data_IF_251937406580
#
_entry.id   IF_251937406580
#
_cell.length_a   1.000
_cell.length_b   1.000
_cell.length_c   1.000
_cell.angle_alpha   90.00
_cell.angle_beta   90.00
_cell.angle_gamma   90.00
#
_symmetry.space_group_name_H-M   'P 1'
#
loop_
_entity.id
_entity.type
_entity.pdbx_description
1 polymer ?
#
# COMPACT_ATOMS: atom_id res chain seq x y z
N UNK A 1 48.11 33.72 38.92
CA UNK A 1 50.12 34.12 38.45
C UNK A 1 50.52 32.88 36.90
N UNK A 2 50.95 33.41 35.84
CA UNK A 2 51.44 32.96 34.87
C UNK A 2 51.98 31.60 35.28
N UNK A 3 52.33 30.10 34.17
CA UNK A 3 52.11 30.39 32.55
C UNK A 3 51.83 29.37 31.95
N UNK A 4 51.54 29.47 30.65
CA UNK A 4 51.22 28.62 29.03
C UNK A 4 52.09 27.81 29.49
N UNK A 5 51.79 26.60 28.68
CA UNK A 5 52.76 25.69 28.32
C UNK A 5 51.73 25.56 26.85
N UNK A 6 53.19 25.95 25.68
CA UNK A 6 52.62 26.01 24.26
C UNK A 6 53.33 24.58 23.74
N UNK A 7 52.80 24.15 22.67
CA UNK A 7 53.48 23.39 21.33
C UNK A 7 54.46 22.46 21.66
N UNK A 8 54.05 21.18 21.09
CA UNK A 8 54.49 20.35 20.55
C UNK A 8 54.29 19.30 19.41
N UNK A 9 54.00 19.67 18.19
CA UNK A 9 53.28 19.31 17.19
C UNK A 9 54.19 17.95 16.43
N UNK A 10 53.47 16.95 15.89
CA UNK A 10 54.15 16.20 15.34
C UNK A 10 54.65 16.16 13.36
N UNK A 11 54.45 16.43 12.95
CA UNK A 11 54.98 16.50 11.18
C UNK A 11 54.77 14.65 11.02
N UNK A 12 54.89 13.88 9.13
CA UNK A 12 54.66 14.24 8.52
C UNK A 12 54.39 13.13 7.80
N UNK A 13 53.51 13.35 6.82
CA UNK A 13 53.80 12.04 5.11
C UNK A 13 52.38 12.34 4.74
N UNK A 14 51.60 13.18 4.04
CA UNK A 14 52.48 13.46 2.25
C UNK A 14 52.27 11.96 1.61
N UNK A 15 51.60 11.70 0.39
CA UNK A 15 51.17 11.71 -0.70
C UNK A 15 50.03 11.29 -0.92
N UNK A 16 49.53 11.04 -2.22
CA UNK A 16 49.82 11.96 -3.21
C UNK A 16 48.47 11.82 -4.54
N UNK A 17 48.21 13.40 -4.59
CA UNK A 17 47.29 13.62 -6.02
C UNK A 17 47.77 13.03 -7.26
N UNK A 18 46.79 12.47 -7.94
CA UNK A 18 46.83 12.55 -9.30
C UNK A 18 45.86 12.68 -9.98
N UNK A 19 45.39 14.07 -10.89
CA UNK A 19 44.06 13.93 -11.48
C UNK A 19 43.78 13.35 -12.80
N UNK A 20 42.57 13.77 -13.67
CA UNK A 20 42.29 13.94 -14.92
C UNK A 20 41.62 13.09 -15.72
N UNK A 21 40.60 12.78 -16.05
CA UNK A 21 39.92 12.03 -17.21
C UNK A 21 38.51 13.23 -17.46
N UNK A 22 38.66 14.64 -18.39
CA UNK A 22 37.79 14.93 -19.03
C UNK A 22 37.12 14.29 -20.08
N UNK A 23 35.92 14.28 -19.67
CA UNK A 23 34.94 14.53 -21.18
C UNK A 23 34.75 13.43 -22.36
N UNK A 24 33.80 12.62 -21.99
CA UNK A 24 32.78 12.04 -23.93
C UNK A 24 31.29 13.14 -23.30
N UNK A 25 30.99 13.92 -24.12
CA UNK A 25 29.96 14.14 -23.98
C UNK A 25 28.54 13.15 -24.59
N UNK A 26 27.48 13.11 -24.23
CA UNK A 26 26.33 12.55 -24.09
C UNK A 26 25.28 13.13 -24.28
N UNK A 27 25.13 14.01 -25.66
CA UNK A 27 23.96 14.88 -26.01
C UNK A 27 23.07 13.52 -26.55
N UNK A 28 22.00 12.82 -26.46
CA UNK A 28 20.84 12.95 -27.64
C UNK A 28 19.58 14.42 -27.38
N UNK A 29 19.83 15.42 -27.84
CA UNK A 29 18.85 16.26 -28.29
C UNK A 29 17.18 15.56 -29.05
N UNK A 30 16.69 15.01 -28.43
CA UNK A 30 15.10 14.12 -28.30
C UNK A 30 14.69 15.52 -29.16
N UNK A 31 14.37 15.78 -29.92
CA UNK A 31 13.41 17.33 -30.41
C UNK A 31 12.15 16.11 -30.52
N UNK A 32 11.06 16.90 -30.03
CA UNK A 32 9.44 16.11 -30.04
C UNK A 32 9.34 17.15 -31.37
N UNK A 33 9.66 16.21 -32.66
CA UNK A 33 9.37 16.29 -33.85
C UNK A 33 7.71 16.32 -33.94
N UNK A 34 6.34 16.56 -33.41
CA UNK A 34 5.43 16.13 -33.41
C UNK A 34 4.92 16.49 -34.67
N UNK A 35 4.69 15.14 -35.77
CA UNK A 35 4.27 15.41 -37.14
C UNK A 35 3.13 16.26 -36.83
N UNK A 36 3.21 17.64 -37.72
CA UNK A 36 1.75 18.10 -37.72
C UNK A 36 1.47 17.71 -39.06
N UNK A 37 0.02 16.15 -38.74
CA UNK A 37 -0.58 16.52 -40.20
C UNK A 37 -1.28 17.93 -41.17
N UNK A 38 -1.00 17.51 -42.09
CA UNK A 38 -1.56 18.82 -42.58
C UNK A 38 -3.05 19.01 -42.86
N UNK A 39 -3.23 20.09 -42.66
CA UNK A 39 -5.40 19.96 -42.86
C UNK A 39 -5.85 19.95 -44.42
N UNK A 40 -6.31 18.75 -44.84
CA UNK A 40 -7.29 18.46 -46.17
C UNK A 40 -8.34 19.14 -45.94
N UNK A 41 -8.31 20.31 -47.07
CA UNK A 41 -9.58 21.47 -47.55
C UNK A 41 -10.42 20.31 -47.87
N UNK A 42 -11.36 20.58 -47.08
CA UNK A 42 -13.12 19.67 -47.44
C UNK A 42 -13.70 20.69 -48.55
N UNK A 43 -13.24 20.03 -50.00
CA UNK A 43 -14.18 20.49 -51.19
C UNK A 43 -15.63 19.96 -51.19
N UNK A 44 -16.85 20.30 -50.70
CA UNK A 44 -17.91 20.20 -51.16
C UNK A 44 -17.92 19.84 -52.11
N UNK A 45 -18.51 18.55 -52.56
CA UNK A 45 -19.49 17.93 -53.97
C UNK A 45 -20.48 17.68 -52.79
N UNK A 46 -22.09 18.99 -53.16
CA UNK A 46 -23.36 17.97 -53.03
C UNK A 46 -23.53 17.46 -55.17
N UNK A 47 -24.27 15.86 -54.92
CA UNK A 47 -25.35 15.89 -55.77
C UNK A 47 -25.99 14.64 -55.21
N UNK A 48 -27.38 14.80 -55.09
CA UNK A 48 -28.45 13.84 -55.66
C UNK A 48 -28.40 12.35 -55.68
N UNK A 49 -29.66 12.01 -54.52
CA UNK A 49 -30.11 11.06 -54.79
C UNK A 49 -30.67 10.26 -55.59
N UNK A 50 -30.30 8.75 -55.51
CA UNK A 50 -30.73 7.93 -56.64
C UNK A 50 -31.33 6.46 -56.06
N UNK A 51 -32.26 5.96 -56.00
CA UNK A 51 -32.62 4.86 -55.04
C UNK A 51 -32.47 4.01 -55.72
N UNK A 52 -31.28 2.53 -55.23
CA UNK A 52 -31.66 1.29 -55.71
C UNK A 52 -31.50 -0.06 -54.37
N UNK A 53 -32.01 -0.63 -54.30
CA UNK A 53 -32.63 -1.75 -53.40
C UNK A 53 -31.37 -2.74 -53.43
N UNK A 54 -30.77 -3.36 -52.17
CA UNK A 54 -29.38 -3.62 -51.74
C UNK A 54 -29.12 -5.07 -52.14
N UNK A 55 -27.75 -4.82 -53.30
CA UNK A 55 -27.52 -6.33 -53.76
C UNK A 55 -26.17 -6.86 -52.37
N UNK A 56 -26.62 -7.85 -51.73
CA UNK A 56 -26.03 -8.61 -50.65
C UNK A 56 -24.82 -9.25 -51.21
N UNK A 57 -24.21 -8.66 -51.47
CA UNK A 57 -22.80 -8.52 -51.69
C UNK A 57 -22.12 -9.33 -50.10
N UNK A 58 -21.83 -10.45 -50.35
CA UNK A 58 -21.37 -11.65 -48.69
C UNK A 58 -19.69 -11.03 -49.04
N UNK A 59 -19.57 -9.62 -48.19
CA UNK A 59 -18.51 -9.28 -47.75
C UNK A 59 -17.77 -10.47 -47.03
N UNK A 60 -16.29 -10.95 -47.76
CA UNK A 60 -15.71 -11.82 -46.56
C UNK A 60 -15.11 -11.53 -45.41
N UNK A 61 -14.66 -11.82 -44.44
CA UNK A 61 -14.34 -10.94 -43.19
C UNK A 61 -13.05 -10.23 -43.60
N UNK A 62 -13.35 -8.83 -43.69
CA UNK A 62 -12.01 -7.72 -44.01
C UNK A 62 -11.56 -8.15 -42.59
N UNK A 63 -10.04 -8.52 -43.27
CA UNK A 63 -8.81 -8.97 -42.11
C UNK A 63 -8.46 -8.21 -41.38
N UNK A 64 -9.11 -6.55 -41.61
CA UNK A 64 -8.54 -5.28 -40.63
C UNK A 64 -9.10 -4.42 -41.00
N UNK A 65 -10.26 -4.52 -40.00
CA UNK A 65 -10.80 -3.28 -39.43
C UNK A 65 -9.98 -2.72 -38.67
N UNK A 66 -9.89 -1.30 -38.50
CA UNK A 66 -9.15 -0.38 -37.39
C UNK A 66 -9.46 -0.40 -36.44
N UNK A 67 -9.14 -0.46 -35.45
CA UNK A 67 -9.45 -1.23 -34.07
C UNK A 67 -9.60 0.53 -33.74
N UNK A 68 -10.48 0.86 -32.97
CA UNK A 68 -11.05 2.37 -32.43
C UNK A 68 -9.75 2.40 -31.46
N UNK A 69 -8.86 3.15 -32.01
CA UNK A 69 -7.40 3.49 -31.17
C UNK A 69 -8.39 3.92 -29.54
N UNK A 70 -8.37 3.54 -28.51
CA UNK A 70 -9.07 3.71 -27.38
C UNK A 70 -8.28 5.49 -26.72
N UNK A 71 -8.45 6.57 -27.03
CA UNK A 71 -7.10 7.84 -27.15
C UNK A 71 -7.72 7.99 -26.11
N UNK A 72 -7.50 7.14 -24.91
CA UNK A 72 -8.07 7.99 -23.45
C UNK A 72 -7.20 9.01 -22.91
N UNK A 73 -7.37 10.03 -22.81
CA UNK A 73 -6.63 11.04 -22.40
C UNK A 73 -6.25 10.59 -20.94
N UNK A 74 -4.70 10.94 -20.97
CA UNK A 74 -3.53 10.54 -19.58
C UNK A 74 -4.16 11.65 -19.26
N UNK A 75 -4.44 12.12 -18.21
CA UNK A 75 -4.46 12.94 -17.17
C UNK A 75 -2.98 12.96 -16.46
N UNK A 76 -2.23 14.09 -17.54
CA UNK A 76 -0.61 13.97 -17.30
C UNK A 76 -0.59 15.88 -17.94
N UNK A 77 0.12 16.56 -16.49
CA UNK A 77 0.58 17.48 -16.52
C UNK A 77 1.86 17.91 -16.70
N UNK A 78 2.28 18.81 -17.68
CA UNK A 78 3.58 19.19 -18.15
C UNK A 78 3.69 20.69 -17.86
N UNK A 79 4.63 21.69 -17.31
CA UNK A 79 4.31 22.79 -16.83
C UNK A 79 6.01 23.08 -18.10
N UNK A 80 5.60 23.61 -19.10
CA UNK A 80 6.22 24.18 -19.96
C UNK A 80 6.71 25.44 -19.81
N UNK A 81 8.16 25.75 -20.39
CA UNK A 81 8.43 27.23 -20.42
C UNK A 81 9.22 27.34 -22.38
N UNK A 82 8.34 28.45 -22.73
CA UNK A 82 8.70 28.80 -24.07
C UNK A 82 10.27 29.20 -24.54
N UNK A 83 10.95 28.49 -25.07
CA UNK A 83 12.37 28.84 -24.60
C UNK A 83 13.00 29.87 -25.78
N UNK A 84 12.02 30.73 -26.61
CA UNK A 84 11.95 31.74 -27.60
C UNK A 84 10.69 32.65 -26.71
N UNK A 85 10.93 33.71 -25.77
CA UNK A 85 9.45 34.31 -25.38
C UNK A 85 9.10 34.99 -26.27
N UNK A 86 7.68 35.47 -26.34
CA UNK A 86 6.99 36.54 -26.97
C UNK A 86 7.46 38.24 -26.65
N UNK A 87 7.61 38.60 -27.66
CA UNK A 87 7.85 40.39 -27.18
C UNK A 87 6.78 41.11 -26.17
N UNK A 88 7.09 41.63 -24.71
CA UNK A 88 6.37 42.15 -24.44
C UNK A 88 5.45 43.46 -25.05
N UNK A 89 3.99 43.17 -25.21
CA UNK A 89 2.99 44.28 -25.02
C UNK A 89 2.32 45.33 -24.54
N UNK A 90 2.28 46.02 -24.65
CA UNK A 90 1.85 48.05 -24.18
C UNK A 90 0.41 47.06 -23.44
N UNK A 91 0.03 47.73 -22.28
CA UNK A 91 -0.95 47.06 -21.15
C UNK A 91 -2.58 47.78 -22.24
N UNK A 92 -3.23 46.74 -21.90
CA UNK A 92 -4.43 46.72 -22.75
C UNK A 92 -4.28 46.78 -23.96
N UNK A 93 -3.34 46.26 -25.18
CA UNK A 93 -3.00 46.16 -26.22
C UNK A 93 -3.10 44.46 -26.00
N UNK A 94 -4.14 44.26 -27.91
CA UNK A 94 -4.23 43.01 -27.79
C UNK A 94 -3.25 42.14 -28.52
N UNK A 95 -2.05 41.04 -27.78
CA UNK A 95 -1.35 40.45 -27.90
C UNK A 95 -1.08 40.14 -29.46
N UNK A 96 0.05 40.23 -29.99
CA UNK A 96 0.50 39.65 -31.59
C UNK A 96 0.49 38.51 -31.77
N UNK A 97 0.15 38.00 -32.69
CA UNK A 97 0.47 36.45 -33.53
C UNK A 97 2.09 36.44 -33.16
N UNK A 98 1.47 34.72 -32.51
CA UNK A 98 2.74 34.11 -32.52
C UNK A 98 3.55 33.58 -33.19
N UNK A 99 4.79 33.13 -33.40
CA UNK A 99 6.06 32.97 -34.88
C UNK A 99 6.19 31.24 -34.17
N UNK A 100 6.58 30.78 -35.42
CA UNK A 100 6.93 29.50 -35.04
C UNK A 100 7.64 29.18 -34.08
N UNK A 101 8.56 30.34 -34.23
CA UNK A 101 9.66 30.37 -32.80
C UNK A 101 9.36 30.09 -31.70
N UNK A 102 7.98 30.47 -31.30
CA UNK A 102 7.49 30.53 -30.16
C UNK A 102 6.69 29.94 -29.46
N UNK A 103 6.75 28.27 -30.75
CA UNK A 103 6.27 26.83 -30.37
C UNK A 103 7.07 26.01 -30.04
N UNK A 104 8.50 26.32 -29.42
CA UNK A 104 9.60 25.57 -28.79
C UNK A 104 9.38 25.60 -27.47
N UNK A 105 9.51 24.41 -26.98
CA UNK A 105 9.13 24.31 -25.50
C UNK A 105 10.10 23.87 -24.57
N UNK A 106 10.68 24.12 -23.55
CA UNK A 106 11.99 23.20 -22.69
C UNK A 106 10.92 23.03 -21.43
N UNK A 107 11.07 21.66 -20.88
CA UNK A 107 10.21 21.15 -19.62
C UNK A 107 10.87 21.48 -18.79
N UNK A 108 10.30 22.08 -17.75
CA UNK A 108 10.28 22.77 -16.70
C UNK A 108 9.62 21.82 -15.33
N UNK A 109 8.64 21.24 -15.21
CA UNK A 109 8.07 20.79 -14.23
C UNK A 109 7.43 19.23 -14.54
N UNK A 110 7.42 18.29 -14.35
CA UNK A 110 6.91 17.28 -14.47
C UNK A 110 5.83 16.87 -13.07
N UNK A 111 4.41 16.63 -13.28
CA UNK A 111 3.75 16.63 -12.46
C UNK A 111 3.28 14.95 -12.04
N UNK A 112 3.49 15.00 -12.92
CA UNK A 112 3.23 13.24 -12.63
C UNK A 112 4.32 12.71 -12.18
N UNK A 113 5.33 13.54 -11.67
CA UNK A 113 6.64 12.51 -10.95
C UNK A 113 6.69 13.04 -9.93
N UNK A 114 6.18 14.29 -9.60
CA UNK A 114 5.70 14.73 -8.07
C UNK A 114 5.20 14.01 -7.28
N UNK A 115 5.35 13.99 -5.86
CA UNK A 115 4.36 13.21 -4.95
C UNK A 115 3.44 14.02 -4.63
N UNK A 116 2.41 13.62 -4.71
CA UNK A 116 0.99 14.59 -4.55
C UNK A 116 0.51 14.47 -3.26
N UNK A 117 0.55 15.68 -2.16
CA UNK A 117 0.35 15.91 -0.60
C UNK A 117 -0.71 14.97 -0.09
N UNK A 118 -0.58 14.68 1.12
CA UNK A 118 -1.85 14.40 1.69
C UNK A 118 -2.99 14.69 1.23
N UNK A 119 -3.81 13.97 1.73
CA UNK A 119 -5.71 14.63 1.62
C UNK A 119 -5.92 14.48 2.92
N UNK A 120 -6.48 15.54 3.43
CA UNK A 120 -7.38 15.37 5.18
C UNK A 120 -8.71 15.54 4.69
N UNK A 121 -9.06 13.94 5.15
CA UNK A 121 -10.46 13.40 5.00
C UNK A 121 -10.98 13.48 6.57
N UNK A 122 -12.76 14.10 7.14
CA UNK A 122 -13.16 13.30 8.29
C UNK A 122 -13.66 12.08 8.28
N UNK A 123 -14.08 11.16 8.71
CA UNK A 123 -14.09 9.54 9.06
C UNK A 123 -15.88 9.83 9.39
N UNK A 124 -16.66 9.18 8.56
CA UNK A 124 -17.85 9.24 8.44
C UNK A 124 -18.65 7.66 9.53
N UNK A 125 -17.51 7.01 9.35
CA UNK A 125 -17.85 5.54 10.49
C UNK A 125 -16.74 4.87 10.79
N UNK A 126 -16.42 4.37 11.73
CA UNK A 126 -15.45 3.90 12.11
C UNK A 126 -14.69 2.72 11.16
N UNK A 127 -13.71 3.18 10.90
CA UNK A 127 -12.62 2.23 9.59
C UNK A 127 -11.69 1.59 10.05
N UNK A 128 -11.58 0.50 9.94
CA UNK A 128 -10.92 -1.11 10.43
C UNK A 128 -8.80 -0.43 10.31
N UNK A 129 -7.92 0.14 11.10
CA UNK A 129 -7.23 -0.15 10.86
C UNK A 129 -6.53 2.15 10.71
N UNK A 130 -7.78 2.93 10.26
CA UNK A 130 -7.49 4.08 10.27
C UNK A 130 -7.91 4.94 10.92
N UNK A 131 -9.14 4.71 11.89
CA UNK A 131 -9.56 5.89 12.74
C UNK A 131 -10.87 5.23 13.26
N UNK A 132 -11.46 6.03 13.88
CA UNK A 132 -13.03 6.21 14.30
C UNK A 132 -13.70 7.49 13.76
N UNK A 133 -15.34 7.18 13.91
CA UNK A 133 -16.11 8.28 13.42
C UNK A 133 -15.67 9.60 13.93
N UNK A 134 -15.84 10.70 12.78
CA UNK A 134 -15.21 12.19 13.15
C UNK A 134 -13.85 12.47 13.47
N UNK A 135 -13.03 11.43 13.34
CA UNK A 135 -11.73 11.50 13.38
C UNK A 135 -11.37 12.55 11.86
N UNK A 136 -10.38 12.94 11.94
CA UNK A 136 -9.54 13.81 10.90
C UNK A 136 -8.22 13.00 10.59
N UNK A 137 -8.23 12.68 9.45
CA UNK A 137 -7.43 11.43 9.12
C UNK A 137 -6.87 12.20 7.90
N UNK A 138 -5.04 11.93 7.49
CA UNK A 138 -4.63 12.51 6.41
C UNK A 138 -3.75 11.49 6.12
N UNK A 139 -4.17 10.99 4.38
CA UNK A 139 -3.71 9.75 3.63
C UNK A 139 -3.36 9.89 2.30
N UNK A 140 -2.39 9.10 1.69
CA UNK A 140 -2.60 9.10 0.17
C UNK A 140 -3.52 9.67 -0.84
N UNK A 141 -3.74 10.63 -1.53
CA UNK A 141 -5.28 10.73 -1.82
C UNK A 141 -5.68 9.44 -3.11
N UNK A 142 -4.88 8.68 -3.50
CA UNK A 142 -5.44 7.17 -4.13
C UNK A 142 -6.04 6.99 -3.12
N UNK A 143 -5.18 6.23 -1.69
CA UNK A 143 -6.34 5.63 -0.90
C UNK A 143 -7.50 5.98 -0.19
N UNK A 144 -7.25 7.37 -0.01
CA UNK A 144 -8.62 8.04 0.56
C UNK A 144 -9.86 8.20 -0.13
N UNK A 145 -9.61 8.71 -1.76
CA UNK A 145 -10.48 8.54 -2.79
C UNK A 145 -11.01 6.75 -3.05
N UNK A 146 -10.02 5.78 -2.88
CA UNK A 146 -10.99 4.91 -3.80
C UNK A 146 -11.37 4.35 -2.19
N UNK A 147 -10.64 3.98 -1.34
CA UNK A 147 -10.86 3.24 -0.11
C UNK A 147 -12.08 4.28 0.91
N UNK A 148 -11.86 5.31 0.64
CA UNK A 148 -12.91 6.37 1.58
C UNK A 148 -14.07 6.72 1.20
N UNK A 149 -13.87 8.04 0.01
CA UNK A 149 -14.79 9.03 -0.29
C UNK A 149 -15.93 8.37 -1.40
N UNK A 150 -15.04 7.20 -2.31
CA UNK A 150 -15.91 6.91 -3.43
C UNK A 150 -16.52 5.90 -2.12
N UNK A 151 -16.81 4.80 -1.49
CA UNK A 151 -17.67 3.94 -0.77
C UNK A 151 -18.40 5.33 0.13
N UNK A 152 -18.41 6.11 0.52
CA UNK A 152 -18.69 6.95 1.33
C UNK A 152 -18.42 7.06 2.90
N UNK A 153 -17.31 6.60 3.78
CA UNK A 153 -16.77 6.00 4.32
C UNK A 153 -16.06 7.56 4.82
N UNK A 154 -16.02 8.86 4.39
CA UNK A 154 -15.52 9.67 4.95
C UNK A 154 -15.64 10.86 3.91
N UNK A 155 -15.78 11.76 4.48
CA UNK A 155 -16.16 13.14 3.63
C UNK A 155 -14.72 14.54 3.37
N UNK A 156 -14.55 15.75 2.95
CA UNK A 156 -13.74 16.01 2.76
C UNK A 156 -13.58 16.86 3.74
N UNK A 157 -12.85 17.51 4.69
CA UNK A 157 -12.37 18.03 5.16
C UNK A 157 -12.53 20.12 4.95
N UNK A 158 -13.91 20.30 4.72
CA UNK A 158 -14.75 21.55 4.96
C UNK A 158 -14.59 21.79 6.01
N UNK A 159 -14.63 23.72 6.19
CA UNK A 159 -15.02 23.70 7.40
C UNK A 159 -16.48 23.42 7.90
N UNK A 160 -17.21 24.01 6.95
CA UNK A 160 -18.92 23.48 7.19
C UNK A 160 -18.80 22.16 7.73
N UNK A 161 -18.20 21.07 6.74
CA UNK A 161 -18.17 19.80 7.46
C UNK A 161 -17.18 19.40 8.75
N UNK A 162 -16.37 19.96 9.32
CA UNK A 162 -16.07 20.16 10.44
C UNK A 162 -16.69 20.50 11.86
N UNK A 163 -17.80 21.44 11.41
CA UNK A 163 -18.72 21.72 11.87
C UNK A 163 -20.19 21.06 12.53
N UNK A 164 -20.32 19.89 11.35
CA UNK A 164 -21.11 19.00 11.12
C UNK A 164 -20.90 17.81 11.95
N UNK A 165 -19.74 17.44 11.85
CA UNK A 165 -19.02 16.09 12.87
C UNK A 165 -17.65 16.32 13.87
N UNK A 166 -18.02 17.56 13.94
CA UNK A 166 -17.67 17.58 15.36
C UNK A 166 -18.69 17.30 16.77
N UNK A 167 -19.42 17.34 16.68
CA UNK A 167 -20.39 17.02 17.93
C UNK A 167 -20.53 15.81 17.86
N UNK A 168 -20.93 14.64 17.36
CA UNK A 168 -21.09 13.18 17.36
C UNK A 168 -20.28 12.26 17.94
N UNK A 169 -19.61 12.95 19.41
CA UNK A 169 -18.46 12.03 19.82
C UNK A 169 -19.43 10.99 20.63
N UNK A 170 -20.37 10.28 20.21
CA UNK A 170 -20.90 9.35 20.87
C UNK A 170 -20.51 8.82 21.57
N UNK A 171 -20.81 8.67 23.00
CA UNK A 171 -19.75 7.39 23.77
C UNK A 171 -20.04 5.99 23.44
N UNK A 172 -20.98 6.08 23.29
CA UNK A 172 -21.29 4.50 22.40
C UNK A 172 -20.27 3.74 21.30
N UNK A 173 -20.45 4.38 20.63
CA UNK A 173 -19.39 3.84 19.67
C UNK A 173 -17.58 3.82 20.13
N UNK A 174 -17.53 4.59 21.08
CA UNK A 174 -15.97 4.12 21.49
C UNK A 174 -16.02 2.58 22.27
N UNK A 175 -17.16 2.48 22.75
CA UNK A 175 -17.40 0.88 23.75
C UNK A 175 -17.62 -0.09 22.90
N UNK A 176 -17.72 0.05 21.26
CA UNK A 176 -17.68 -0.85 20.18
C UNK A 176 -15.88 -1.03 20.03
N UNK A 177 -15.15 -0.75 19.96
CA UNK A 177 -13.76 -0.75 19.75
C UNK A 177 -12.92 0.15 20.51
N UNK A 178 -11.75 -0.66 21.21
CA UNK A 178 -10.50 0.44 22.15
C UNK A 178 -10.10 0.62 20.91
N UNK A 179 -9.56 0.55 19.71
CA UNK A 179 -8.49 1.39 19.14
C UNK A 179 -9.28 0.63 17.91
N UNK A 180 -8.60 1.84 16.89
CA UNK A 180 -8.45 1.67 14.98
C UNK A 180 -8.51 0.34 14.54
N UNK A 181 -7.29 -0.02 15.49
CA UNK A 181 -6.23 -1.26 15.06
C UNK A 181 -6.60 -2.84 15.50
N UNK A 182 -7.36 -2.36 16.40
CA UNK A 182 -7.93 -3.94 17.44
C UNK A 182 -8.26 -4.70 16.81
N UNK A 183 -9.79 -4.52 16.00
CA UNK A 183 -10.19 -5.35 15.45
C UNK A 183 -9.53 -5.81 13.81
N UNK A 184 -8.18 -4.61 13.02
CA UNK A 184 -7.43 -5.53 12.30
C UNK A 184 -6.70 -6.68 12.85
N UNK A 185 -6.47 -6.35 14.19
CA UNK A 185 -4.88 -7.38 14.93
C UNK A 185 -6.12 -8.68 15.59
N UNK A 186 -7.32 -8.58 15.44
CA UNK A 186 -8.43 -10.05 16.09
C UNK A 186 -8.04 -10.68 14.44
N UNK A 187 -8.53 -10.28 13.48
CA UNK A 187 -8.25 -10.66 12.33
C UNK A 187 -7.36 -10.91 12.04
N UNK A 188 -6.27 -10.43 12.25
CA UNK A 188 -4.91 -11.24 12.18
C UNK A 188 -4.36 -12.06 12.72
N UNK A 189 -5.40 -12.21 14.09
CA UNK A 189 -4.73 -13.37 15.15
C UNK A 189 -5.53 -14.51 14.53
N UNK A 190 -6.57 -14.57 14.22
CA UNK A 190 -7.74 -15.58 13.68
C UNK A 190 -7.11 -16.17 12.51
N UNK A 191 -7.07 -15.48 11.68
CA UNK A 191 -5.89 -15.92 10.46
C UNK A 191 -5.10 -16.77 10.53
N UNK A 192 -4.28 -16.85 11.78
CA UNK A 192 -3.32 -17.68 12.29
C UNK A 192 -3.60 -18.53 12.69
N UNK A 193 -2.73 -20.01 12.59
CA UNK A 193 -2.42 -20.90 12.83
C UNK A 193 -0.98 -21.52 13.40
N UNK A 194 -1.55 -21.51 15.04
CA UNK A 194 -0.67 -21.31 15.61
C UNK A 194 0.31 -22.50 16.05
N UNK A 195 1.71 -22.80 15.97
CA UNK A 195 2.75 -23.92 15.86
C UNK A 195 2.94 -24.43 17.15
N UNK A 196 2.38 -25.04 18.13
CA UNK A 196 2.97 -24.82 19.28
C UNK A 196 3.72 -26.37 19.85
N UNK A 197 5.11 -25.98 20.02
CA UNK A 197 6.14 -26.88 19.69
C UNK A 197 6.44 -27.20 21.30
N UNK A 198 6.04 -28.64 21.47
CA UNK A 198 6.36 -29.40 22.46
C UNK A 198 7.35 -30.37 22.72
N UNK A 199 7.68 -31.10 23.74
CA UNK A 199 8.63 -32.25 23.65
C UNK A 199 7.49 -33.41 23.40
N UNK A 200 8.46 -34.09 22.93
CA UNK A 200 8.28 -35.51 22.59
C UNK A 200 8.76 -36.35 24.18
N UNK A 201 9.51 -36.27 24.49
CA UNK A 201 9.95 -37.44 25.37
C UNK A 201 9.86 -37.43 26.80
N UNK A 202 9.67 -35.72 27.42
CA UNK A 202 9.38 -35.29 28.92
C UNK A 202 7.58 -34.84 28.58
N UNK A 203 7.13 -35.32 29.67
CA UNK A 203 5.75 -35.05 30.04
C UNK A 203 5.81 -32.82 29.83
N UNK A 204 4.79 -32.73 29.59
CA UNK A 204 3.88 -31.10 29.63
C UNK A 204 2.76 -30.70 30.01
N UNK A 205 2.77 -29.75 30.36
CA UNK A 205 1.35 -29.52 30.36
C UNK A 205 1.29 -27.90 29.94
N UNK A 206 0.05 -27.85 28.91
CA UNK A 206 -0.11 -26.40 28.29
C UNK A 206 -0.06 -25.04 29.30
N UNK A 207 0.50 -24.24 29.54
CA UNK A 207 0.34 -23.43 30.59
C UNK A 207 0.35 -21.56 29.30
N UNK A 208 -0.30 -20.33 29.67
CA UNK A 208 -0.45 -19.48 28.82
C UNK A 208 1.47 -18.96 28.49
N UNK A 209 2.50 -19.55 28.92
CA UNK A 209 4.01 -18.56 28.65
C UNK A 209 4.39 -19.67 27.37
N UNK A 210 3.60 -20.87 27.10
CA UNK A 210 4.06 -21.81 25.89
C UNK A 210 3.76 -20.87 24.73
N UNK A 211 2.15 -20.84 25.37
CA UNK A 211 1.42 -19.96 23.79
C UNK A 211 2.44 -18.32 23.51
N UNK A 212 2.58 -17.86 25.05
CA UNK A 212 3.58 -16.46 24.02
C UNK A 212 4.79 -16.95 23.65
N UNK A 213 5.23 -17.71 24.15
CA UNK A 213 6.59 -18.13 23.25
C UNK A 213 6.62 -19.01 21.89
N UNK A 214 5.50 -19.74 21.49
CA UNK A 214 5.33 -19.89 20.11
C UNK A 214 4.50 -18.27 19.39
N UNK A 215 3.71 -17.31 20.11
CA UNK A 215 3.48 -16.18 19.56
C UNK A 215 4.25 -15.50 19.14
N UNK A 216 5.53 -15.37 19.96
CA UNK A 216 6.93 -14.95 19.46
C UNK A 216 7.21 -15.51 18.84
N UNK A 217 7.43 -16.60 18.65
CA UNK A 217 8.21 -17.16 17.04
C UNK A 217 7.51 -16.96 16.04
N UNK A 218 6.07 -17.21 15.70
CA UNK A 218 4.94 -16.52 15.25
C UNK A 218 5.12 -14.56 14.68
N UNK A 219 5.87 -13.97 15.55
CA UNK A 219 6.12 -12.49 15.54
C UNK A 219 5.44 -11.51 16.09
N UNK A 220 3.96 -12.14 17.14
CA UNK A 220 3.16 -11.72 17.57
C UNK A 220 3.86 -11.05 19.56
N UNK A 221 3.64 -10.04 19.64
CA UNK A 221 3.88 -9.74 21.18
C UNK A 221 2.99 -9.50 22.16
N UNK A 222 2.25 -10.56 23.05
CA UNK A 222 1.46 -10.79 23.98
C UNK A 222 1.72 -10.83 25.51
N UNK A 223 1.59 -10.17 26.35
CA UNK A 223 1.53 -10.63 27.42
C UNK A 223 1.03 -11.80 27.76
N UNK A 224 1.34 -12.72 29.24
CA UNK A 224 1.39 -13.85 29.53
C UNK A 224 -0.29 -13.86 30.31
N UNK A 225 -0.83 -12.18 30.66
CA UNK A 225 -1.94 -12.37 31.39
C UNK A 225 -3.32 -12.06 30.72
N UNK A 226 -3.01 -11.77 29.19
CA UNK A 226 -3.86 -11.36 27.98
C UNK A 226 -4.31 -12.77 27.28
N UNK A 227 -4.33 -14.04 27.81
CA UNK A 227 -3.96 -15.40 26.70
C UNK A 227 -4.90 -16.61 27.89
N UNK A 228 -6.19 -16.93 27.54
CA UNK A 228 -6.88 -17.49 28.27
C UNK A 228 -6.83 -18.95 27.04
N UNK A 229 -6.84 -20.12 28.23
CA UNK A 229 -6.47 -20.98 28.01
C UNK A 229 -7.94 -21.99 27.99
N UNK A 230 -8.23 -23.21 27.11
CA UNK A 230 -9.33 -23.95 27.30
C UNK A 230 -9.18 -24.47 28.89
N UNK A 231 -10.51 -24.76 29.03
CA UNK A 231 -10.25 -24.94 30.85
C UNK A 231 -10.22 -26.81 30.81
N UNK A 232 -10.06 -27.58 30.06
CA UNK A 232 -9.62 -29.03 29.72
C UNK A 232 -8.18 -28.47 29.93
N UNK A 233 -7.06 -28.95 30.51
CA UNK A 233 -5.58 -29.32 30.68
C UNK A 233 -4.87 -29.98 29.72
N UNK A 234 -4.48 -29.63 28.71
CA UNK A 234 -3.47 -30.00 27.85
C UNK A 234 -2.77 -30.89 28.33
N UNK A 235 -2.00 -31.91 28.49
CA UNK A 235 -1.39 -32.41 28.66
C UNK A 235 -0.48 -33.72 27.86
N UNK A 236 0.58 -33.80 27.94
CA UNK A 236 1.25 -34.60 26.84
C UNK A 236 2.51 -35.34 27.39
N UNK A 237 3.16 -36.29 27.44
CA UNK A 237 3.42 -36.67 25.68
C UNK A 237 3.08 -37.67 24.43
N UNK A 238 1.61 -37.18 24.61
CA UNK A 238 1.12 -38.18 23.19
C UNK A 238 0.97 -38.10 22.47
N UNK A 239 1.80 -39.29 21.20
CA UNK A 239 1.71 -38.76 19.75
C UNK A 239 0.49 -38.20 19.00
N UNK A 240 -0.55 -38.79 19.80
CA UNK A 240 -1.99 -39.23 19.29
C UNK A 240 -2.61 -37.62 19.28
N UNK A 241 -2.11 -36.92 19.80
CA UNK A 241 -2.60 -34.83 20.02
C UNK A 241 -1.72 -34.60 18.77
N UNK A 242 -0.38 -35.22 18.36
CA UNK A 242 0.36 -34.37 17.41
C UNK A 242 -0.70 -34.13 16.01
N UNK A 243 -0.40 -32.99 15.61
CA UNK A 243 -1.73 -32.21 15.05
C UNK A 243 -2.84 -31.62 14.90
N UNK A 244 -3.40 -32.25 15.97
CA UNK A 244 -4.28 -31.80 16.70
C UNK A 244 -4.99 -30.37 17.35
N UNK A 245 -5.56 -29.96 16.83
CA UNK A 245 -5.89 -28.31 17.11
C UNK A 245 -7.09 -28.12 18.15
N UNK A 246 -6.20 -27.19 19.03
CA UNK A 246 -7.30 -26.06 20.13
C UNK A 246 -7.45 -24.85 19.97
N UNK A 247 -8.05 -24.18 20.57
CA UNK A 247 -8.77 -22.70 20.55
C UNK A 247 -8.13 -22.19 21.95
N UNK A 248 -7.44 -20.75 21.74
CA UNK A 248 -7.18 -20.42 22.86
C UNK A 248 -7.78 -18.77 22.37
N UNK A 249 -7.79 -17.70 23.21
CA UNK A 249 -8.56 -16.56 23.39
C UNK A 249 -7.61 -16.22 23.86
N UNK A 250 -7.35 -15.22 23.08
CA UNK A 250 -6.54 -13.71 23.41
C UNK A 250 -7.23 -12.44 23.84
N UNK A 251 -7.23 -11.89 24.90
CA UNK A 251 -7.84 -10.17 25.00
C UNK A 251 -6.65 -9.20 24.29
N UNK A 252 -7.40 -8.42 23.78
CA UNK A 252 -6.71 -7.31 23.08
C UNK A 252 -7.20 -6.16 23.89
N UNK A 253 -6.69 -5.08 24.70
CA UNK A 253 -7.05 -3.92 25.31
C UNK A 253 -7.96 -4.28 26.38
N UNK A 254 -8.59 -5.83 26.91
CA UNK A 254 -9.14 -5.94 27.69
C UNK A 254 -11.00 -5.72 27.29
N UNK A 255 -10.71 -5.33 26.14
CA UNK A 255 -12.38 -5.47 24.97
C UNK A 255 -12.48 -6.78 24.13
N UNK A 256 -11.46 -6.65 22.69
CA UNK A 256 -11.49 -7.50 22.03
C UNK A 256 -10.87 -8.92 22.76
N UNK A 257 -12.08 -9.82 21.81
CA UNK A 257 -11.45 -11.05 21.91
C UNK A 257 -11.30 -11.79 20.74
N UNK A 258 -10.07 -12.29 20.45
CA UNK A 258 -9.37 -12.99 18.90
C UNK A 258 -9.45 -15.01 19.35
N UNK A 259 -10.17 -15.30 18.73
CA UNK A 259 -9.84 -17.26 18.85
C UNK A 259 -8.75 -17.27 18.24
N UNK A 260 -7.45 -17.96 18.97
CA UNK A 260 -6.28 -18.17 17.89
C UNK A 260 -6.53 -20.01 17.98
N UNK A 261 -6.19 -20.34 16.83
CA UNK A 261 -5.96 -21.75 16.49
C UNK A 261 -4.73 -22.23 16.79
N UNK A 262 -4.39 -22.94 17.74
CA UNK A 262 -3.27 -24.15 17.49
C UNK A 262 -2.66 -24.96 17.80
N UNK A 263 -1.92 -25.44 16.84
CA UNK A 263 -1.52 -26.87 16.81
C UNK A 263 -0.28 -27.21 17.43
N UNK A 264 -0.74 -28.73 17.94
CA UNK A 264 0.23 -28.94 18.97
C UNK A 264 1.48 -29.95 17.64
N UNK A 265 2.52 -29.21 17.83
CA UNK A 265 3.87 -30.35 17.00
C UNK A 265 5.05 -30.92 18.33
N UNK A 266 4.77 -31.86 18.47
CA UNK A 266 6.16 -32.78 18.96
C UNK A 266 7.60 -32.53 18.71
N UNK A 267 8.88 -32.50 19.41
CA UNK A 267 9.95 -32.21 19.17
C UNK A 267 10.57 -32.80 20.23
N UNK A 268 11.70 -33.71 19.66
CA UNK A 268 12.90 -33.85 19.73
C UNK A 268 14.16 -32.94 19.65
N UNK A 269 14.69 -33.58 21.24
CA UNK A 269 16.23 -32.70 20.77
C UNK A 269 17.60 -34.20 19.89
N UNK A 270 16.75 -35.22 19.89
CA UNK A 270 17.56 -36.20 19.34
C UNK A 270 16.96 -36.27 17.51
N UNK A 271 17.98 -35.93 16.76
CA UNK A 271 17.63 -36.18 15.72
C UNK A 271 17.02 -37.68 14.99
N UNK A 272 17.24 -38.98 15.01
CA UNK A 272 16.85 -39.92 15.11
C UNK A 272 15.01 -39.88 15.64
N UNK A 273 15.23 -39.31 16.83
CA UNK A 273 13.69 -39.26 16.88
C UNK A 273 12.46 -37.94 16.63
N UNK A 274 13.43 -37.30 15.93
CA UNK A 274 12.53 -36.56 15.39
C UNK A 274 11.51 -36.81 14.17
N UNK A 275 10.15 -35.81 14.70
CA UNK A 275 8.97 -36.15 13.61
C UNK A 275 9.79 -35.61 12.08
N UNK A 276 9.11 -36.23 10.78
CA UNK A 276 9.52 -35.77 9.46
C UNK A 276 9.27 -34.70 8.99
N UNK A 277 9.64 -33.49 8.64
CA UNK A 277 9.56 -32.26 8.52
C UNK A 277 8.18 -32.13 7.15
N UNK A 278 7.62 -31.38 7.94
CA UNK A 278 5.63 -31.25 7.16
C UNK A 278 5.47 -29.74 6.21
N UNK A 279 6.01 -29.60 4.90
CA UNK A 279 5.89 -28.38 4.52
C UNK A 279 4.62 -27.82 4.83
N UNK A 280 4.62 -26.27 5.13
CA UNK A 280 2.93 -26.05 5.29
C UNK A 280 2.02 -26.73 5.51
N UNK A 281 2.67 -27.02 7.33
CA UNK A 281 1.44 -28.16 8.30
C UNK A 281 0.47 -27.30 8.58
N UNK A 282 0.64 -25.92 8.10
CA UNK A 282 -0.81 -25.04 8.67
C UNK A 282 -1.93 -24.94 7.61
N UNK A 283 -1.26 -25.64 6.23
CA UNK A 283 -2.46 -25.73 5.48
C UNK A 283 -3.48 -27.02 5.05
N UNK A 284 -2.93 -28.04 5.68
CA UNK A 284 -3.53 -29.05 6.26
C UNK A 284 -4.39 -28.78 6.96
N UNK A 285 -5.77 -29.78 6.84
CA UNK A 285 -6.83 -29.94 7.59
C UNK A 285 -6.19 -30.68 8.92
N UNK A 286 -6.63 -30.55 10.16
CA UNK A 286 -6.88 -30.73 11.40
C UNK A 286 -7.97 -31.09 12.86
N UNK A 287 -7.86 -32.42 13.14
CA UNK A 287 -8.69 -32.30 13.70
C UNK A 287 -8.69 -31.84 15.09
N UNK A 288 -9.91 -31.31 15.66
CA UNK A 288 -10.12 -30.52 17.05
C UNK A 288 -9.56 -31.52 17.94
N UNK A 289 -8.62 -31.04 19.03
CA UNK A 289 -8.12 -32.19 20.50
C UNK A 289 -9.60 -32.40 20.95
N UNK A 290 -10.26 -31.50 21.43
CA UNK A 290 -11.27 -31.58 22.05
C UNK A 290 -12.44 -31.76 20.84
N UNK A 291 -13.11 -33.18 21.13
CA UNK A 291 -14.30 -33.21 20.16
C UNK A 291 -15.38 -32.55 20.12
N UNK A 292 -15.80 -32.28 18.67
CA UNK A 292 -16.54 -30.53 18.35
C UNK A 292 -18.00 -30.96 19.16
N UNK A 293 -18.04 -29.94 19.68
CA UNK A 293 -19.71 -29.34 20.09
C UNK A 293 -20.16 -28.81 18.19
#
# INVERSE_FOLDING_TARGET
MFGKFTNGASALLTRSTVPLLQNAGFTPKQYWTGAILNHASRKKFGAQSGSRLPAVLSAGPALCAPQPVMEQQTRNTFVLKRRTPPNLYKKNQKPDKLRGRHFVYELVENRTVIKKPNLEVILTAFVEGIGAKGEVVSLKPNVAYNQLLLPGLAVYKTPENLAKYATEKDEAEKEIHSSAYAQRTVNKLESLILAVVMNKDQPWVIEPWHIRTALRKAGYYVPTEAIELPVTPITGPDLLKQNKEFIVTITINGLEKARVRCRIHHWSTEPSNRLPYVFEHWKQDAEPLFGGA
#
